data_IF_518291318951
#
_entry.id   IF_518291318951
#
_cell.length_a   1.000
_cell.length_b   1.000
_cell.length_c   1.000
_cell.angle_alpha   90.00
_cell.angle_beta   90.00
_cell.angle_gamma   90.00
#
_symmetry.space_group_name_H-M   'P 1'
#
loop_
_entity.id
_entity.type
_entity.pdbx_description
1 polymer ?
#
# COMPACT_ATOMS: atom_id res chain seq x y z
N UNK A 1 -5.88 -4.19 -0.14
CA UNK A 1 -6.06 -5.62 0.00
C UNK A 1 -6.82 -6.48 -1.13
N UNK A 2 -8.06 -5.57 -1.62
CA UNK A 2 -9.13 -6.20 -1.82
C UNK A 2 -8.42 -6.84 -3.68
N UNK A 3 -7.53 -5.98 -4.29
CA UNK A 3 -7.45 -6.47 -5.87
C UNK A 3 -6.28 -7.81 -5.23
N UNK A 4 -5.35 -8.03 -4.35
CA UNK A 4 -4.47 -8.75 -4.57
C UNK A 4 -5.71 -10.08 -4.12
N UNK A 5 -6.69 -10.09 -3.43
CA UNK A 5 -7.39 -10.86 -2.47
C UNK A 5 -7.91 -11.68 -4.07
N UNK A 6 -8.77 -10.02 -4.91
CA UNK A 6 -9.14 -10.88 -6.02
C UNK A 6 -8.87 -11.70 -7.44
N UNK A 7 -6.97 -11.29 -7.28
CA UNK A 7 -6.18 -11.76 -8.24
C UNK A 7 -6.52 -13.44 -8.29
N UNK A 8 -6.20 -13.55 -6.38
CA UNK A 8 -5.04 -14.71 -5.81
C UNK A 8 -6.70 -16.11 -6.05
N UNK A 9 -7.75 -14.98 -5.44
CA UNK A 9 -9.30 -15.89 -5.86
C UNK A 9 -9.41 -16.96 -6.89
N UNK A 10 -9.40 -15.86 -8.37
CA UNK A 10 -9.37 -16.84 -9.65
C UNK A 10 -8.31 -17.19 -9.96
N UNK A 11 -7.17 -17.97 -9.54
CA UNK A 11 -6.38 -19.00 -9.64
C UNK A 11 -6.38 -20.02 -8.63
N UNK A 12 -7.40 -20.86 -8.07
CA UNK A 12 -7.49 -21.90 -7.22
C UNK A 12 -6.57 -22.70 -7.25
N UNK A 13 -5.46 -22.83 -6.88
CA UNK A 13 -4.14 -23.51 -6.09
C UNK A 13 -3.03 -22.87 -7.00
N UNK A 14 -3.14 -22.17 -7.89
CA UNK A 14 -1.72 -21.72 -8.48
C UNK A 14 -1.20 -20.33 -7.83
N UNK A 15 -1.90 -20.12 -6.66
CA UNK A 15 -1.54 -18.81 -5.73
C UNK A 15 -0.22 -18.23 -5.56
N UNK A 16 0.47 -19.45 -5.41
CA UNK A 16 1.98 -19.20 -5.23
C UNK A 16 2.87 -18.68 -6.58
N UNK A 17 2.41 -19.43 -7.92
CA UNK A 17 2.88 -19.05 -9.20
C UNK A 17 2.11 -17.43 -9.21
N UNK A 18 1.69 -16.60 -9.45
CA UNK A 18 0.97 -15.62 -9.38
C UNK A 18 1.62 -15.07 -8.43
N UNK A 19 1.83 -15.42 -6.92
CA UNK A 19 2.44 -14.49 -6.32
C UNK A 19 3.82 -13.00 -6.61
N UNK A 20 4.63 -13.75 -7.08
CA UNK A 20 5.76 -13.07 -7.63
C UNK A 20 5.25 -11.70 -8.19
N UNK A 21 4.35 -12.04 -9.15
CA UNK A 21 3.37 -11.35 -10.37
C UNK A 21 3.35 -10.48 -9.44
N UNK A 22 2.03 -10.90 -8.77
CA UNK A 22 1.20 -9.52 -8.29
C UNK A 22 1.89 -8.78 -7.01
N UNK A 23 3.16 -9.39 -6.39
CA UNK A 23 3.87 -8.42 -5.62
C UNK A 23 4.82 -7.62 -6.44
N UNK A 24 5.29 -7.74 -7.68
CA UNK A 24 6.21 -6.92 -8.63
C UNK A 24 4.86 -5.69 -8.41
N UNK A 25 3.87 -6.20 -9.34
CA UNK A 25 3.39 -5.22 -9.71
C UNK A 25 2.58 -3.42 -8.77
N UNK A 26 2.40 -4.95 -7.29
CA UNK A 26 2.22 -4.04 -6.11
C UNK A 26 3.15 -3.04 -5.60
N UNK A 27 4.52 -3.36 -6.13
CA UNK A 27 5.94 -2.48 -5.40
C UNK A 27 6.22 -1.14 -6.79
N UNK A 28 5.64 -1.90 -7.70
CA UNK A 28 6.18 -0.75 -8.92
C UNK A 28 5.16 -0.10 -9.49
N UNK A 29 3.81 0.00 -8.74
CA UNK A 29 2.74 0.63 -9.50
C UNK A 29 2.85 1.72 -8.21
N UNK A 30 2.69 2.83 -8.71
CA UNK A 30 2.04 4.37 -7.97
C UNK A 30 1.17 4.20 -7.34
N UNK A 31 0.94 4.91 -5.66
CA UNK A 31 -0.08 5.08 -4.79
C UNK A 31 -0.92 5.99 -4.99
N UNK A 32 -1.76 5.89 -5.87
CA UNK A 32 -2.83 7.37 -5.18
C UNK A 32 -2.35 7.92 -3.86
N UNK A 33 -2.35 7.16 -2.91
CA UNK A 33 -2.17 7.95 -1.25
C UNK A 33 -0.85 8.67 -1.67
N UNK A 34 0.49 8.29 -2.22
CA UNK A 34 1.70 8.58 -1.67
C UNK A 34 1.73 9.37 -2.78
N UNK A 35 1.45 9.41 -4.48
CA UNK A 35 2.06 10.15 -5.61
C UNK A 35 2.94 8.89 -6.21
N UNK A 36 3.88 8.18 -5.24
CA UNK A 36 4.77 7.41 -5.64
C UNK A 36 5.02 6.14 -5.02
N UNK A 37 5.77 5.10 -6.31
CA UNK A 37 5.64 3.29 -5.90
C UNK A 37 6.50 3.37 -4.69
N UNK A 38 6.11 1.79 -4.42
CA UNK A 38 6.94 1.46 -3.28
C UNK A 38 8.28 1.15 -3.02
N UNK A 39 8.60 0.47 -4.77
CA UNK A 39 9.68 0.66 -4.75
C UNK A 39 10.80 2.09 -5.02
N UNK A 40 10.00 3.18 -5.38
CA UNK A 40 10.88 4.39 -5.31
C UNK A 40 11.29 4.49 -3.81
N UNK A 41 9.98 4.67 -3.30
CA UNK A 41 10.00 5.19 -1.47
C UNK A 41 11.40 4.49 -0.57
N UNK A 42 11.70 2.90 -1.62
CA UNK A 42 12.46 1.94 -0.86
C UNK A 42 13.58 2.57 -1.17
N UNK A 43 14.19 2.35 -2.49
CA UNK A 43 15.50 2.44 -2.88
C UNK A 43 16.18 3.48 -3.65
N UNK A 44 15.07 4.69 -3.86
CA UNK A 44 15.39 6.17 -4.49
C UNK A 44 15.61 5.82 -5.77
N UNK A 45 14.69 4.79 -6.41
CA UNK A 45 14.79 4.68 -7.73
C UNK A 45 14.08 3.89 -8.49
N UNK A 46 13.53 4.20 -9.59
CA UNK A 46 12.21 3.76 -10.34
C UNK A 46 12.62 2.05 -10.81
N UNK A 47 11.82 1.39 -10.77
CA UNK A 47 12.41 -0.26 -11.32
C UNK A 47 12.37 0.11 -13.12
N UNK A 48 13.53 -0.74 -13.66
CA UNK A 48 13.39 -0.94 -14.84
C UNK A 48 12.75 -2.03 -15.40
N UNK A 49 11.45 -1.74 -16.18
CA UNK A 49 10.46 -3.47 -16.59
C UNK A 49 11.77 -4.09 -17.33
N UNK A 50 11.73 -5.49 -17.71
CA UNK A 50 12.27 -6.37 -18.19
C UNK A 50 12.25 -5.73 -20.06
N UNK A 51 10.72 -5.46 -20.02
CA UNK A 51 9.96 -5.40 -21.42
C UNK A 51 11.18 -3.67 -21.80
N UNK A 52 11.47 -3.20 -21.22
CA UNK A 52 12.23 -2.14 -21.48
C UNK A 52 13.68 -2.46 -21.88
N UNK A 53 14.36 -3.34 -21.36
CA UNK A 53 15.50 -3.57 -21.94
C UNK A 53 15.21 -4.50 -23.15
N UNK A 54 14.60 -5.05 -23.52
CA UNK A 54 14.26 -5.31 -24.94
C UNK A 54 13.71 -4.63 -26.09
N UNK A 55 13.59 -3.40 -25.76
CA UNK A 55 12.61 -2.77 -26.72
C UNK A 55 13.77 -1.60 -26.78
N UNK A 56 14.70 -1.44 -26.53
CA UNK A 56 15.69 -1.05 -27.22
C UNK A 56 15.86 0.89 -26.52
N UNK A 57 14.79 1.27 -25.37
CA UNK A 57 14.35 2.33 -25.24
C UNK A 57 15.39 3.04 -25.00
N UNK A 58 15.65 4.41 -25.29
CA UNK A 58 16.60 5.65 -25.31
C UNK A 58 17.48 5.05 -23.77
N UNK A 59 16.33 5.47 -22.81
CA UNK A 59 17.48 4.73 -21.59
C UNK A 59 18.30 4.15 -21.63
N UNK A 60 17.76 3.09 -21.96
CA UNK A 60 19.28 1.60 -21.90
C UNK A 60 20.00 1.62 -22.95
N UNK A 61 20.02 2.28 -24.15
CA UNK A 61 20.77 2.65 -25.24
C UNK A 61 21.98 3.81 -24.85
N UNK A 62 21.54 4.99 -24.01
CA UNK A 62 22.22 5.70 -23.54
C UNK A 62 22.60 5.81 -22.25
N UNK A 63 22.68 4.66 -21.78
CA UNK A 63 23.52 4.13 -20.28
C UNK A 63 24.33 4.49 -20.39
N UNK A 64 25.55 5.08 -19.18
CA UNK A 64 26.14 5.65 -18.90
C UNK A 64 26.86 5.32 -17.38
N UNK A 65 26.93 4.47 -16.96
CA UNK A 65 27.26 3.76 -15.85
C UNK A 65 28.17 5.00 -14.53
N UNK A 66 29.14 5.71 -14.84
CA UNK A 66 29.33 6.70 -14.02
C UNK A 66 28.66 7.73 -13.77
N UNK A 67 27.48 8.04 -15.13
CA UNK A 67 26.64 9.28 -15.17
C UNK A 67 25.02 8.69 -13.86
N UNK A 68 25.02 7.66 -14.38
CA UNK A 68 24.00 7.00 -13.96
C UNK A 68 24.24 7.00 -12.05
N UNK A 69 25.74 6.41 -11.24
CA UNK A 69 26.09 6.38 -10.33
C UNK A 69 25.68 8.08 -9.83
N UNK A 70 26.14 8.96 -10.26
CA UNK A 70 25.87 10.14 -10.21
C UNK A 70 24.92 10.27 -9.72
N UNK A 71 23.78 10.43 -10.66
CA UNK A 71 22.31 10.47 -10.60
C UNK A 71 21.65 9.45 -9.28
N UNK A 72 21.74 8.51 -9.39
CA UNK A 72 21.47 7.70 -7.98
C UNK A 72 21.99 8.72 -6.81
N UNK A 73 23.06 8.44 -6.35
CA UNK A 73 23.17 9.45 -5.10
C UNK A 73 22.55 10.68 -5.25
N UNK A 74 22.91 11.08 -6.03
CA UNK A 74 21.46 12.51 -5.79
C UNK A 74 20.20 12.03 -5.54
N UNK A 75 19.72 11.58 -6.58
CA UNK A 75 18.01 11.00 -5.82
C UNK A 75 18.45 10.20 -4.44
N UNK A 76 19.45 9.44 -4.02
CA UNK A 76 19.19 9.04 -2.70
C UNK A 76 19.16 9.90 -1.68
N UNK A 77 20.18 11.14 -1.88
CA UNK A 77 20.41 12.52 -1.20
C UNK A 77 18.84 12.93 -1.00
N UNK A 78 17.63 12.75 -1.61
CA UNK A 78 16.58 14.00 -1.78
C UNK A 78 15.29 12.85 -1.20
N UNK A 79 16.39 11.61 -1.21
CA UNK A 79 14.79 10.14 -0.88
C UNK A 79 14.08 10.51 0.31
N UNK A 80 14.96 10.95 1.38
CA UNK A 80 13.97 11.44 2.73
C UNK A 80 13.04 12.22 2.66
N UNK A 81 13.38 13.70 1.44
CA UNK A 81 12.35 14.47 1.25
C UNK A 81 11.24 13.98 0.61
N UNK A 82 11.57 12.99 -0.41
CA UNK A 82 10.39 12.25 -0.78
C UNK A 82 9.54 11.50 0.12
N UNK A 83 10.19 10.87 0.80
CA UNK A 83 9.50 10.38 2.13
C UNK A 83 8.39 10.82 2.62
N UNK A 84 8.95 12.10 3.42
CA UNK A 84 8.34 13.01 4.41
C UNK A 84 6.94 13.45 3.48
N UNK A 85 7.26 13.80 1.86
CA UNK A 85 6.08 14.24 1.25
C UNK A 85 4.96 13.30 1.12
N UNK A 86 5.54 12.01 0.90
CA UNK A 86 4.54 11.14 0.97
C UNK A 86 3.83 10.72 2.06
N UNK A 87 4.42 11.18 3.37
CA UNK A 87 3.62 10.79 4.59
C UNK A 87 2.56 11.75 4.52
N UNK A 88 2.90 13.20 4.07
CA UNK A 88 2.06 14.35 3.99
C UNK A 88 1.01 13.85 3.34
N UNK A 89 1.23 13.66 2.29
CA UNK A 89 0.23 13.34 1.31
C UNK A 89 -0.95 11.51 1.60
N UNK A 90 -0.59 10.67 2.24
CA UNK A 90 -0.77 9.79 2.83
C UNK A 90 -2.03 10.38 4.12
N UNK A 91 -1.40 11.28 5.20
CA UNK A 91 -2.46 11.98 5.87
C UNK A 91 -3.21 12.37 5.44
N UNK A 92 -3.12 13.34 4.29
CA UNK A 92 -4.05 13.97 3.94
C UNK A 92 -5.16 13.05 3.12
N UNK A 93 -4.63 12.42 2.24
CA UNK A 93 -5.91 11.58 1.87
C UNK A 93 -6.47 10.42 2.87
N UNK A 94 -6.03 10.27 3.85
CA UNK A 94 -6.73 9.26 5.49
C UNK A 94 -7.51 10.10 5.50
N UNK A 95 -7.29 11.54 5.51
CA UNK A 95 -8.60 12.62 6.17
C UNK A 95 -9.46 13.10 5.28
N UNK A 96 -8.93 12.87 4.19
CA UNK A 96 -10.15 12.75 3.06
C UNK A 96 -11.18 11.83 3.25
N UNK A 97 -10.44 10.70 3.53
CA UNK A 97 -11.10 9.63 2.82
C UNK A 97 -11.89 9.36 4.31
N UNK A 98 -11.67 9.54 5.87
CA UNK A 98 -12.23 10.10 6.92
C UNK A 98 -13.17 10.82 6.61
N UNK A 99 -13.21 12.05 6.79
CA UNK A 99 -14.54 12.46 5.89
C UNK A 99 -15.56 12.64 5.02
N UNK A 100 -15.43 11.49 3.36
CA UNK A 100 -16.01 11.17 3.50
C UNK A 100 -16.63 9.69 3.98
N UNK A 101 -16.36 9.56 4.41
CA UNK A 101 -16.93 8.13 5.75
C UNK A 101 -17.83 8.69 6.14
N UNK A 102 -17.56 9.75 7.05
CA UNK A 102 -18.03 10.21 8.10
C UNK A 102 -19.60 11.13 7.66
N UNK A 103 -19.35 11.62 6.49
CA UNK A 103 -20.59 12.49 6.21
C UNK A 103 -21.90 11.72 5.92
N UNK A 104 -21.58 10.09 5.99
CA UNK A 104 -23.07 9.06 5.82
C UNK A 104 -23.11 8.46 7.52
N UNK A 105 -22.82 9.00 8.26
CA UNK A 105 -22.54 8.34 9.46
C UNK A 105 -23.71 9.29 10.32
N UNK A 106 -24.94 8.62 10.78
CA UNK A 106 -25.64 9.46 11.01
C UNK A 106 -25.32 8.85 12.89
N UNK A 107 -25.50 10.38 13.47
CA UNK A 107 -25.85 9.73 15.09
C UNK A 107 -26.93 9.39 15.57
N UNK A 108 -26.33 8.25 16.17
CA UNK A 108 -27.43 7.13 17.05
C UNK A 108 -27.82 7.89 18.14
N UNK A 109 -28.40 7.63 19.33
CA UNK A 109 -28.66 7.97 20.11
C UNK A 109 -29.08 6.77 21.19
N UNK A 110 -28.25 6.15 22.01
CA UNK A 110 -28.51 4.52 22.72
C UNK A 110 -29.50 4.87 23.98
N UNK A 111 -30.40 4.02 24.01
CA UNK A 111 -31.11 3.67 25.19
C UNK A 111 -30.81 2.23 25.94
N UNK A 112 -31.29 2.29 27.26
CA UNK A 112 -30.82 1.18 28.11
C UNK A 112 -31.61 0.05 27.46
N UNK A 113 -31.18 -1.01 27.32
CA UNK A 113 -31.32 -2.24 26.39
C UNK A 113 -31.23 -2.36 24.70
N UNK A 114 -30.79 -1.21 24.22
CA UNK A 114 -30.25 -1.55 23.04
C UNK A 114 -28.96 -2.30 22.95
N UNK A 115 -28.94 -3.76 21.76
CA UNK A 115 -27.75 -4.79 21.39
C UNK A 115 -27.26 -3.60 20.71
N UNK A 116 -26.00 -3.37 21.24
CA UNK A 116 -24.69 -2.87 20.29
C UNK A 116 -23.64 -4.14 20.14
N UNK A 117 -22.94 -3.31 18.95
CA UNK A 117 -21.80 -4.17 18.92
C UNK A 117 -20.65 -3.48 19.43
N UNK A 118 -19.86 -4.84 20.26
CA UNK A 118 -18.65 -3.91 20.85
C UNK A 118 -17.32 -4.35 20.14
N UNK A 119 -16.33 -3.03 20.06
CA UNK A 119 -14.98 -3.37 19.63
C UNK A 119 -14.28 -3.94 20.40
N UNK A 120 -13.68 -4.90 19.71
CA UNK A 120 -12.39 -5.92 20.73
C UNK A 120 -11.44 -4.86 21.23
N UNK A 121 -10.59 -4.32 22.18
CA UNK A 121 -9.86 -4.00 21.98
C UNK A 121 -8.99 -4.73 23.30
N UNK A 122 -7.67 -4.60 22.24
CA UNK A 122 -6.17 -5.26 22.65
C UNK A 122 -5.86 -5.69 23.84
N UNK A 123 -6.61 -5.42 24.99
CA UNK A 123 -6.54 -5.96 26.47
C UNK A 123 -7.49 -7.28 26.30
N UNK A 124 -8.79 -7.47 25.81
CA UNK A 124 -9.39 -7.99 25.93
C UNK A 124 -9.43 -9.03 24.82
N UNK A 125 -8.41 -9.15 23.76
CA UNK A 125 -8.54 -10.25 22.76
C UNK A 125 -7.44 -11.20 23.27
N UNK A 126 -7.74 -12.74 23.30
CA UNK A 126 -7.38 -14.25 23.80
C UNK A 126 -6.09 -13.83 22.90
N UNK A 127 -5.19 -14.36 23.48
CA UNK A 127 -3.29 -14.17 23.00
C UNK A 127 -3.71 -15.07 21.42
N UNK A 128 -4.42 -16.15 21.68
CA UNK A 128 -4.29 -17.54 20.43
C UNK A 128 -5.11 -17.01 19.88
N UNK A 129 -5.79 -16.06 19.23
CA UNK A 129 -6.61 -15.40 18.25
C UNK A 129 -5.83 -15.05 17.38
N UNK A 130 -6.28 -15.48 16.07
CA UNK A 130 -5.59 -15.46 15.26
C UNK A 130 -5.91 -13.84 14.45
N UNK A 131 -5.13 -13.01 13.36
CA UNK A 131 -4.77 -12.24 12.90
C UNK A 131 -6.38 -11.68 12.07
N UNK A 132 -7.24 -13.01 11.56
CA UNK A 132 -8.42 -12.81 10.93
C UNK A 132 -9.98 -12.94 11.63
N UNK A 133 -9.86 -13.04 12.99
CA UNK A 133 -10.69 -12.61 13.74
C UNK A 133 -11.43 -11.90 13.97
N UNK A 134 -12.83 -11.88 14.30
CA UNK A 134 -13.79 -10.49 14.02
C UNK A 134 -13.21 -9.93 15.32
N UNK A 135 -13.06 -8.24 14.81
CA UNK A 135 -12.98 -7.42 15.60
C UNK A 135 -13.81 -6.44 16.68
N UNK A 136 -15.19 -7.18 16.53
CA UNK A 136 -16.36 -6.94 16.87
C UNK A 136 -16.81 -8.33 17.61
N UNK A 137 -17.36 -7.82 18.92
CA UNK A 137 -18.32 -8.87 19.50
C UNK A 137 -19.59 -8.28 20.00
N UNK A 138 -20.81 -9.68 20.10
CA UNK A 138 -22.09 -9.40 20.27
C UNK A 138 -21.93 -9.18 21.67
N UNK A 139 -23.19 -8.40 22.12
CA UNK A 139 -23.55 -8.34 23.56
C UNK A 139 -23.83 -9.70 24.27
#
# INVERSE_FOLDING_TARGET
>A
MNGLKRRLEGTKGRWVDELSSVLWAYRTTSRRSTGETPFFLTYGAEVVIPAEVNLCNARVSRFNSVENSKLMMKQLNMLEEHRESATIWLAEYQQKLARRYNKDVRKREFGTGDLVLQKVVGNTRDVNVGKLTPTWEEP
#
